data_IF_795029250786
#
_entry.id   IF_795029250786
#
_cell.length_a   1.000
_cell.length_b   1.000
_cell.length_c   1.000
_cell.angle_alpha   90.00
_cell.angle_beta   90.00
_cell.angle_gamma   90.00
#
_symmetry.space_group_name_H-M   'P 1'
#
loop_
_entity.id
_entity.type
_entity.pdbx_description
1 polymer ?
#
# COMPACT_ATOMS: atom_id res chain seq x y z
N UNK A 1 -60.13 -11.42 11.07
CA UNK A 1 -59.58 -10.65 10.62
C UNK A 1 -58.14 -10.18 11.09
N UNK A 2 -57.57 -10.30 10.81
CA UNK A 2 -55.58 -10.03 11.13
C UNK A 2 -55.30 -9.50 10.44
N UNK A 3 -55.01 -8.18 10.16
CA UNK A 3 -53.98 -7.00 8.85
C UNK A 3 -52.54 -7.68 9.35
N UNK A 4 -51.83 -8.34 8.15
CA UNK A 4 -50.68 -8.39 7.80
C UNK A 4 -50.27 -7.01 7.76
N UNK A 5 -49.45 -6.20 8.59
CA UNK A 5 -48.92 -4.96 8.02
C UNK A 5 -47.45 -5.36 7.62
N UNK A 6 -47.15 -5.36 6.05
CA UNK A 6 -46.06 -5.50 5.73
C UNK A 6 -45.31 -4.37 5.73
N UNK A 7 -44.61 -4.79 6.10
CA UNK A 7 -43.14 -3.54 6.87
C UNK A 7 -42.30 -3.72 5.46
N UNK A 8 -42.03 -2.39 4.50
CA UNK A 8 -41.68 -2.36 3.41
C UNK A 8 -40.29 -2.46 3.48
N UNK A 9 -39.62 -3.63 2.93
CA UNK A 9 -38.23 -3.80 2.68
C UNK A 9 -37.36 -2.72 2.43
N UNK A 10 -36.53 -1.93 3.77
CA UNK A 10 -35.53 -1.07 3.28
C UNK A 10 -34.36 -1.27 2.88
N UNK A 11 -35.02 -2.10 1.80
CA UNK A 11 -33.48 -2.23 0.81
C UNK A 11 -32.87 -0.80 0.33
N UNK A 12 -32.33 0.00 0.91
CA UNK A 12 -32.13 1.31 0.84
C UNK A 12 -30.74 0.92 -0.10
N UNK A 13 -30.32 0.64 -1.38
CA UNK A 13 -29.69 1.06 -2.35
C UNK A 13 -28.22 1.18 -1.77
N UNK A 14 -27.54 0.09 -1.20
CA UNK A 14 -26.09 0.09 -1.29
C UNK A 14 -25.81 0.01 -2.40
N UNK A 15 -24.61 1.35 -3.44
CA UNK A 15 -23.98 1.32 -4.42
C UNK A 15 -23.18 -0.04 -4.26
N UNK A 16 -23.42 -1.31 -5.38
CA UNK A 16 -23.33 -2.05 -5.97
C UNK A 16 -21.89 -2.08 -6.27
N UNK A 17 -21.43 -2.30 -5.23
CA UNK A 17 -19.48 -2.45 -5.65
C UNK A 17 -19.35 -2.81 -6.95
N UNK A 18 -19.19 -2.80 -8.12
CA UNK A 18 -18.67 -3.19 -9.33
C UNK A 18 -17.77 -2.65 -9.11
N UNK A 19 -16.77 -4.56 -9.11
CA UNK A 19 -15.25 -4.81 -9.12
C UNK A 19 -14.72 -3.97 -10.49
N UNK A 20 -13.51 -3.83 -10.05
CA UNK A 20 -12.61 -3.00 -11.45
C UNK A 20 -11.95 -4.95 -11.87
N UNK A 21 -11.94 -4.00 -13.14
CA UNK A 21 -11.39 -5.35 -13.60
C UNK A 21 -9.76 -4.94 -13.98
N UNK A 22 -9.40 -6.16 -14.32
CA UNK A 22 -7.57 -6.65 -14.25
C UNK A 22 -7.04 -5.33 -15.48
N UNK A 23 -7.54 -5.13 -16.37
CA UNK A 23 -6.62 -4.02 -16.85
C UNK A 23 -7.51 -2.75 -16.67
N UNK A 24 -8.55 -2.61 -15.52
CA UNK A 24 -8.60 -0.86 -15.15
C UNK A 24 -7.32 -0.49 -13.86
N UNK A 25 -7.69 -1.97 -13.06
CA UNK A 25 -6.72 -1.64 -11.90
C UNK A 25 -5.15 -1.43 -12.46
N UNK A 26 -4.78 -2.62 -13.11
CA UNK A 26 -2.84 -2.37 -14.07
C UNK A 26 -3.26 -0.56 -14.78
N UNK A 27 -4.06 0.19 -15.42
CA UNK A 27 -4.03 1.17 -15.68
C UNK A 27 -4.18 2.55 -14.44
N UNK A 28 -4.78 1.94 -13.39
CA UNK A 28 -4.90 2.91 -12.54
C UNK A 28 -3.82 2.54 -11.39
N UNK A 29 -2.58 1.55 -11.37
CA UNK A 29 -1.33 1.55 -10.86
C UNK A 29 -0.66 2.23 -11.88
N UNK A 30 -0.32 1.80 -13.16
CA UNK A 30 0.18 2.70 -13.76
C UNK A 30 0.02 4.68 -14.01
N UNK A 31 -0.52 4.83 -13.92
CA UNK A 31 -1.61 6.31 -14.04
C UNK A 31 -0.68 6.71 -12.74
N UNK A 32 -1.29 6.05 -11.46
CA UNK A 32 -0.60 6.61 -10.40
C UNK A 32 0.52 6.87 -9.80
N UNK A 33 1.42 5.71 -10.58
CA UNK A 33 3.12 5.61 -10.40
C UNK A 33 3.60 6.73 -11.57
N UNK A 34 3.04 7.20 -12.57
CA UNK A 34 3.77 8.28 -13.30
C UNK A 34 3.24 9.47 -12.63
N UNK A 35 2.01 9.66 -11.93
CA UNK A 35 1.53 10.81 -11.52
C UNK A 35 2.53 11.32 -10.37
N UNK A 36 3.09 10.14 -9.32
CA UNK A 36 3.56 10.53 -8.56
C UNK A 36 5.41 10.70 -8.85
N UNK A 37 5.72 9.73 -9.90
CA UNK A 37 7.06 10.19 -10.02
C UNK A 37 6.92 11.58 -11.09
N UNK A 38 6.04 12.10 -11.48
CA UNK A 38 6.24 13.56 -12.36
C UNK A 38 5.86 14.23 -10.94
N UNK A 39 4.96 14.62 -9.68
CA UNK A 39 4.91 15.11 -8.50
C UNK A 39 6.86 15.04 -8.16
N UNK A 40 7.32 13.99 -8.18
CA UNK A 40 8.91 14.23 -7.50
C UNK A 40 9.71 14.94 -7.99
N UNK A 41 9.96 14.87 -9.65
CA UNK A 41 10.42 15.39 -10.75
C UNK A 41 9.86 17.17 -10.79
N UNK A 42 8.67 17.34 -10.64
CA UNK A 42 8.22 18.91 -10.45
C UNK A 42 8.80 19.39 -9.34
N UNK A 43 8.58 18.50 -8.14
CA UNK A 43 9.45 19.10 -6.62
C UNK A 43 10.65 19.41 -6.99
N UNK A 44 11.85 18.37 -7.25
CA UNK A 44 12.58 18.62 -7.42
C UNK A 44 13.72 19.61 -8.36
N UNK A 45 12.55 19.78 -9.35
CA UNK A 45 13.22 20.87 -10.41
C UNK A 45 12.42 22.62 -9.88
N UNK A 46 11.68 22.52 -9.20
CA UNK A 46 11.38 24.01 -8.60
C UNK A 46 11.44 24.31 -7.47
N UNK A 47 11.97 22.84 -6.28
CA UNK A 47 12.34 23.06 -4.86
C UNK A 47 13.63 23.07 -4.82
N UNK A 48 14.52 23.54 -3.56
CA UNK A 48 15.94 23.41 -3.85
C UNK A 48 16.08 22.06 -2.70
N UNK A 49 15.59 20.80 -2.70
CA UNK A 49 15.51 19.41 -2.11
C UNK A 49 16.46 18.79 -3.11
N UNK A 50 17.23 17.94 -2.02
CA UNK A 50 17.90 17.21 -3.09
C UNK A 50 17.57 15.57 -3.00
N UNK A 51 17.58 15.10 -3.74
CA UNK A 51 16.83 13.65 -3.81
C UNK A 51 18.11 12.66 -2.74
N UNK A 52 17.17 11.84 -2.35
CA UNK A 52 18.29 10.92 -1.36
C UNK A 52 18.13 10.20 -2.25
N UNK A 53 19.35 9.83 -2.13
CA UNK A 53 20.31 8.72 -3.42
C UNK A 53 19.86 7.49 -3.48
N UNK A 54 19.95 6.15 -4.31
CA UNK A 54 19.41 5.11 -4.23
C UNK A 54 21.36 4.40 -5.08
N UNK A 55 21.88 4.03 -4.03
CA UNK A 55 22.97 2.60 -3.90
C UNK A 55 22.75 1.82 -3.89
N UNK A 56 23.47 1.15 -5.23
CA UNK A 56 23.28 -0.24 -5.38
C UNK A 56 24.17 -1.18 -4.47
N UNK A 57 24.24 -1.65 -3.36
CA UNK A 57 24.60 -2.27 -2.38
C UNK A 57 23.86 -3.53 -1.78
N UNK A 58 24.39 -4.70 -2.38
CA UNK A 58 24.11 -6.08 -1.86
C UNK A 58 23.45 -6.14 -0.30
N UNK A 59 24.31 -5.39 0.60
CA UNK A 59 23.94 -5.33 2.28
C UNK A 59 22.25 -4.58 2.23
N UNK A 60 22.32 -3.95 1.40
CA UNK A 60 20.99 -2.79 1.35
C UNK A 60 20.02 -3.10 0.75
N UNK A 61 19.94 -4.17 -0.45
CA UNK A 61 19.13 -4.92 -0.66
C UNK A 61 18.76 -5.82 0.20
N UNK A 62 19.53 -6.51 0.47
CA UNK A 62 19.20 -7.50 1.65
C UNK A 62 18.39 -7.67 3.27
N UNK A 63 18.94 -5.88 3.79
CA UNK A 63 17.61 -4.74 4.75
C UNK A 63 16.91 -4.69 3.76
N UNK A 64 16.41 -4.36 2.68
CA UNK A 64 14.69 -4.07 2.22
C UNK A 64 14.34 -5.12 2.20
N UNK A 65 14.39 -6.31 1.68
CA UNK A 65 14.38 -7.40 1.39
C UNK A 65 13.75 -7.94 2.90
N UNK A 66 14.58 -8.12 4.08
CA UNK A 66 13.91 -8.36 5.20
C UNK A 66 13.26 -7.60 6.28
N UNK A 67 13.01 -6.26 5.66
CA UNK A 67 12.39 -5.57 6.28
C UNK A 67 11.61 -5.33 5.76
N UNK A 68 10.88 -5.87 4.40
CA UNK A 68 9.94 -5.84 4.00
C UNK A 68 8.89 -6.95 4.38
N UNK A 69 9.70 -7.79 4.46
CA UNK A 69 9.28 -10.05 4.87
C UNK A 69 8.81 -9.58 6.61
N UNK A 70 9.80 -8.52 7.33
CA UNK A 70 8.77 -8.06 9.06
C UNK A 70 8.14 -7.37 8.50
N UNK A 71 7.60 -6.69 7.96
CA UNK A 71 6.47 -6.14 7.44
C UNK A 71 5.29 -6.77 6.98
N UNK A 72 5.70 -7.74 6.16
CA UNK A 72 4.52 -8.50 5.94
C UNK A 72 4.39 -9.47 6.77
N UNK A 73 4.76 -10.15 7.88
CA UNK A 73 4.72 -10.81 9.10
C UNK A 73 4.14 -10.17 9.76
N UNK A 74 4.17 -8.96 10.82
CA UNK A 74 3.54 -8.02 11.26
C UNK A 74 2.30 -7.46 10.68
N UNK A 75 2.13 -7.01 9.43
CA UNK A 75 0.46 -7.07 8.89
C UNK A 75 -0.05 -8.06 8.88
N UNK A 76 0.41 -9.52 8.89
CA UNK A 76 -0.80 -10.68 9.44
C UNK A 76 -0.93 -10.93 10.69
N UNK A 77 0.24 -10.72 11.48
CA UNK A 77 -0.12 -10.29 12.72
C UNK A 77 -1.30 -9.37 13.17
N UNK A 78 -0.97 -7.97 12.69
CA UNK A 78 -2.31 -6.82 12.94
C UNK A 78 -3.44 -7.71 12.15
N UNK A 79 -3.87 -8.20 10.97
CA UNK A 79 -4.72 -8.90 10.45
C UNK A 79 -5.68 -9.92 11.47
N UNK A 80 -4.88 -10.43 11.81
CA UNK A 80 -5.06 -11.65 13.04
C UNK A 80 -5.62 -10.77 13.78
N UNK A 81 -5.26 -9.73 14.77
CA UNK A 81 -5.50 -9.40 16.27
C UNK A 81 -6.43 -8.20 16.08
N UNK A 82 -6.02 -7.33 14.73
CA UNK A 82 -7.44 -6.27 15.16
C UNK A 82 -8.37 -6.54 13.87
N UNK A 83 -9.34 -6.80 14.00
CA UNK A 83 -11.04 -7.31 13.69
C UNK A 83 -11.39 -5.85 12.38
N UNK A 84 -10.78 -4.60 13.04
CA UNK A 84 -11.52 -3.26 12.28
C UNK A 84 -10.20 -2.74 10.92
N UNK A 85 -8.97 -3.35 10.80
CA UNK A 85 -7.89 -3.28 10.28
C UNK A 85 -8.39 -4.44 9.35
N UNK A 86 -8.50 -5.39 9.66
CA UNK A 86 -8.92 -6.93 8.62
C UNK A 86 -10.30 -6.80 7.88
N UNK A 87 -11.14 -6.08 8.28
CA UNK A 87 -12.56 -5.69 7.25
C UNK A 87 -11.88 -4.61 6.14
N UNK A 88 -10.87 -3.70 6.55
CA UNK A 88 -10.52 -2.48 5.49
C UNK A 88 -9.66 -3.11 4.41
N UNK A 89 -8.71 -4.60 5.17
CA UNK A 89 -7.58 -5.15 3.96
C UNK A 89 -8.44 -5.85 3.24
N UNK A 90 -9.20 -6.84 3.81
CA UNK A 90 -9.87 -7.90 2.81
C UNK A 90 -10.91 -6.29 1.84
N UNK A 91 -11.56 -5.27 2.12
CA UNK A 91 -11.97 -4.42 1.17
C UNK A 91 -11.22 -3.90 -0.12
N UNK A 92 -9.79 -3.79 0.28
CA UNK A 92 -8.49 -3.59 -0.57
C UNK A 92 -8.46 -4.48 -1.49
N UNK A 93 -8.05 -5.92 -0.29
CA UNK A 93 -7.66 -6.80 -1.21
C UNK A 93 -8.44 -7.13 -2.18
N UNK A 94 -9.74 -7.55 -2.14
CA UNK A 94 -10.74 -7.50 -3.09
C UNK A 94 -10.97 -6.87 -4.30
N UNK A 95 -10.72 -5.02 -3.97
CA UNK A 95 -10.75 -4.68 -4.86
C UNK A 95 -9.67 -4.45 -6.13
N UNK A 96 -8.26 -4.47 -5.23
CA UNK A 96 -6.83 -4.62 -6.26
C UNK A 96 -6.35 -6.19 -6.34
N UNK A 97 -6.55 -7.15 -5.41
CA UNK A 97 -6.02 -8.24 -6.18
C UNK A 97 -6.61 -8.85 -6.57
N UNK A 98 -8.02 -8.79 -6.14
CA UNK A 98 -9.08 -9.93 -6.74
C UNK A 98 -8.70 -10.20 -8.00
N UNK A 99 -8.96 -9.15 -8.60
CA UNK A 99 -8.88 -9.36 -10.81
C UNK A 99 -7.50 -9.49 -11.48
N UNK A 100 -6.56 -9.16 -10.37
CA UNK A 100 -5.24 -9.29 -11.14
C UNK A 100 -4.99 -10.89 -11.25
N UNK A 101 -3.89 -11.54 -12.34
CA UNK A 101 -3.13 -12.48 -12.31
C UNK A 101 -2.09 -12.75 -11.47
N UNK A 102 -1.43 -14.02 -11.61
CA UNK A 102 -0.22 -13.75 -10.77
C UNK A 102 1.11 -13.15 -11.19
N UNK A 103 1.36 -13.52 -12.78
CA UNK A 103 2.43 -12.19 -13.18
C UNK A 103 2.22 -10.60 -12.79
N UNK A 104 1.01 -10.32 -12.81
CA UNK A 104 0.41 -8.93 -12.29
C UNK A 104 1.29 -8.47 -11.01
N UNK A 105 1.08 -9.57 -9.65
CA UNK A 105 1.85 -8.98 -8.58
C UNK A 105 3.12 -8.50 -8.73
N UNK A 106 4.05 -8.59 -10.05
CA UNK A 106 5.49 -7.68 -9.88
C UNK A 106 5.08 -6.19 -9.69
N UNK A 107 3.99 -5.84 -11.09
CA UNK A 107 3.73 -4.81 -10.97
C UNK A 107 2.85 -3.82 -9.85
N UNK A 108 2.50 -5.21 -9.05
CA UNK A 108 1.81 -4.47 -7.66
C UNK A 108 2.98 -4.18 -6.57
N UNK A 109 4.26 -5.12 -6.86
CA UNK A 109 5.51 -4.72 -6.04
C UNK A 109 5.65 -3.85 -6.48
N UNK A 110 6.61 -3.74 -7.71
CA UNK A 110 6.99 -2.09 -8.19
C UNK A 110 6.66 -1.17 -8.28
N UNK A 111 5.65 -0.77 -9.10
CA UNK A 111 5.04 0.54 -9.47
C UNK A 111 5.10 1.21 -8.04
N UNK A 112 3.79 0.61 -7.24
CA UNK A 112 3.89 1.45 -5.73
C UNK A 112 4.91 1.80 -4.92
N UNK A 113 5.82 0.23 -4.54
CA UNK A 113 6.89 0.77 -4.31
C UNK A 113 8.39 1.19 -4.59
N UNK A 114 8.52 1.48 -6.09
CA UNK A 114 9.51 2.41 -6.46
C UNK A 114 8.55 3.90 -6.34
N UNK A 115 7.29 4.34 -7.06
CA UNK A 115 6.98 5.34 -7.49
C UNK A 115 6.18 6.67 -5.97
N UNK A 116 5.99 5.31 -4.87
CA UNK A 116 6.04 5.73 -3.51
C UNK A 116 6.74 6.49 -2.55
N UNK A 117 7.74 5.40 -2.97
CA UNK A 117 8.79 5.40 -1.84
C UNK A 117 9.92 6.99 -2.72
N UNK A 118 10.49 6.83 -4.13
CA UNK A 118 10.71 8.14 -4.44
C UNK A 118 9.91 9.63 -3.87
N UNK A 119 8.62 9.46 -3.85
CA UNK A 119 8.18 10.79 -3.09
C UNK A 119 8.13 10.76 -1.88
N UNK A 120 7.80 10.29 -1.12
CA UNK A 120 7.73 9.88 0.14
C UNK A 120 9.09 10.28 0.77
N UNK A 121 9.70 9.18 0.71
CA UNK A 121 11.26 9.17 1.25
C UNK A 121 12.51 9.72 0.29
N UNK A 122 12.48 9.98 -0.93
CA UNK A 122 13.27 10.02 -1.89
C UNK A 122 12.84 11.69 -1.85
N UNK A 123 11.93 12.48 -2.01
CA UNK A 123 11.80 13.59 -1.79
C UNK A 123 11.16 14.32 -0.61
N UNK A 124 10.46 14.44 -0.56
CA UNK A 124 9.55 14.74 0.76
C UNK A 124 10.02 14.82 2.03
N UNK A 125 10.96 13.38 2.30
CA UNK A 125 11.34 13.60 3.80
C UNK A 125 12.78 14.30 3.54
N UNK A 126 13.82 14.43 3.08
CA UNK A 126 14.52 15.55 2.48
C UNK A 126 14.07 17.06 2.96
N UNK A 127 12.73 16.97 2.00
CA UNK A 127 12.25 18.33 2.02
C UNK A 127 11.74 18.82 3.24
N UNK A 128 11.80 18.46 3.86
CA UNK A 128 11.26 18.64 5.18
C UNK A 128 12.08 18.09 6.52
N UNK A 129 13.50 18.23 6.05
CA UNK A 129 14.46 18.68 7.44
C UNK A 129 15.11 17.18 7.82
N UNK A 130 14.74 16.07 7.08
CA UNK A 130 15.64 14.83 7.29
C UNK A 130 15.91 14.02 8.52
N UNK A 131 14.24 14.63 9.16
CA UNK A 131 14.39 13.95 10.49
C UNK A 131 12.97 13.30 11.21
N UNK A 132 13.13 13.25 12.54
CA UNK A 132 11.82 12.59 13.07
C UNK A 132 10.52 13.10 12.61
N UNK A 133 10.19 14.07 12.74
CA UNK A 133 9.28 15.39 12.44
C UNK A 133 8.91 15.28 10.74
N UNK A 134 9.93 15.31 10.01
CA UNK A 134 10.12 15.01 8.44
C UNK A 134 9.52 13.19 8.34
N UNK A 135 9.71 12.19 8.83
CA UNK A 135 9.28 11.05 9.29
C UNK A 135 7.63 10.61 9.09
N UNK A 136 7.62 11.66 10.64
CA UNK A 136 6.04 11.53 11.10
C UNK A 136 5.39 12.29 9.70
N UNK A 137 5.70 13.45 9.15
CA UNK A 137 4.74 13.90 7.62
C UNK A 137 4.54 13.32 6.95
N UNK A 138 6.04 12.77 6.35
CA UNK A 138 5.64 12.22 5.07
C UNK A 138 4.76 10.72 5.44
N UNK A 139 5.20 9.78 6.81
CA UNK A 139 4.04 8.49 6.98
C UNK A 139 2.88 9.18 7.07
N UNK A 140 2.02 10.18 7.44
CA UNK A 140 0.92 10.78 7.67
C UNK A 140 0.35 10.96 5.88
N UNK A 141 1.04 11.78 4.72
CA UNK A 141 0.39 12.04 3.75
C UNK A 141 0.69 10.25 3.42
N UNK A 142 1.79 9.65 2.93
CA UNK A 142 1.79 8.30 2.58
C UNK A 142 0.47 7.51 3.07
N UNK A 143 -0.29 7.58 4.46
CA UNK A 143 -1.00 6.68 5.06
C UNK A 143 -2.76 7.29 4.36
N UNK A 144 -2.49 9.25 4.18
CA UNK A 144 -3.79 9.38 3.43
C UNK A 144 -3.80 9.01 2.34
N UNK A 145 -2.60 8.96 1.05
CA UNK A 145 -3.15 8.72 0.21
C UNK A 145 -3.55 7.35 -0.08
N UNK A 146 -3.67 6.41 1.00
CA UNK A 146 -4.41 4.92 0.83
C UNK A 146 -5.91 5.15 1.36
N UNK A 147 -6.38 6.68 1.90
CA UNK A 147 -8.15 6.51 2.34
C UNK A 147 -8.80 6.51 0.97
N UNK A 148 -9.59 5.22 0.47
CA UNK A 148 -10.86 5.38 -0.19
C UNK A 148 -11.56 5.88 0.27
N UNK A 149 -12.04 5.58 1.54
CA UNK A 149 -13.55 6.24 1.94
C UNK A 149 -13.06 6.22 3.64
N UNK A 150 -13.74 7.13 4.44
CA UNK A 150 -14.11 7.36 5.90
C UNK A 150 -14.03 6.02 6.59
N UNK A 151 -14.35 5.06 6.16
CA UNK A 151 -14.45 3.65 7.04
C UNK A 151 -13.24 2.96 6.91
N UNK A 152 -12.45 3.06 5.64
CA UNK A 152 -11.09 2.52 5.66
C UNK A 152 -9.89 3.19 6.39
N UNK A 153 -10.15 3.94 7.74
CA UNK A 153 -9.21 4.78 8.76
C UNK A 153 -8.46 3.66 9.01
N UNK A 154 -8.55 2.47 9.60
CA UNK A 154 -8.00 1.61 10.05
C UNK A 154 -7.13 1.17 9.42
N UNK A 155 -6.69 1.05 7.68
CA UNK A 155 -5.99 0.87 7.07
C UNK A 155 -4.91 1.93 6.76
N UNK A 156 -5.63 2.69 6.59
CA UNK A 156 -4.81 4.39 6.82
C UNK A 156 -3.51 4.14 7.72
N UNK A 157 -4.33 4.39 9.39
CA UNK A 157 -3.60 4.12 10.45
C UNK A 157 -1.90 2.51 10.33
N UNK A 158 -2.86 1.66 9.56
CA UNK A 158 -1.46 0.67 9.67
C UNK A 158 -0.74 1.17 7.89
N UNK A 159 -1.01 2.12 7.38
CA UNK A 159 -0.40 2.25 6.43
C UNK A 159 0.54 3.54 6.59
N UNK A 160 0.38 4.27 7.48
CA UNK A 160 1.09 5.39 8.43
C UNK A 160 2.44 4.86 9.16
N UNK A 161 1.82 3.88 9.95
CA UNK A 161 2.85 2.59 10.66
C UNK A 161 4.32 2.39 9.60
N UNK A 162 3.27 1.92 8.98
CA UNK A 162 4.70 1.11 7.72
C UNK A 162 5.19 2.06 7.61
N UNK A 163 4.47 2.88 6.70
CA UNK A 163 4.99 4.65 6.52
C UNK A 163 6.24 5.25 7.05
N UNK A 164 6.25 5.18 8.73
CA UNK A 164 7.08 5.59 9.55
C UNK A 164 8.13 4.39 9.55
N UNK A 165 8.19 3.08 9.71
CA UNK A 165 9.20 1.92 9.58
C UNK A 165 10.38 1.98 7.98
N UNK A 166 9.76 2.76 6.66
CA UNK A 166 10.17 2.80 5.86
C UNK A 166 11.02 4.27 5.61
N UNK A 167 10.55 5.20 6.43
CA UNK A 167 10.88 6.59 7.02
C UNK A 167 12.53 6.43 7.44
N UNK A 168 12.13 5.79 8.95
CA UNK A 168 13.22 5.16 9.51
C UNK A 168 14.40 4.48 8.84
N UNK A 169 14.00 3.45 8.38
CA UNK A 169 15.17 2.94 7.13
C UNK A 169 15.46 3.94 6.03
N UNK A 170 15.37 4.61 5.37
CA UNK A 170 15.80 5.55 4.96
C UNK A 170 16.57 6.73 5.29
N UNK A 171 16.18 7.26 6.66
CA UNK A 171 17.03 7.99 7.51
C UNK A 171 18.18 7.00 8.09
N UNK A 172 18.00 5.71 8.60
CA UNK A 172 19.25 5.19 9.01
C UNK A 172 20.20 4.73 8.14
N UNK A 173 19.74 4.19 6.92
CA UNK A 173 20.56 3.51 5.84
C UNK A 173 20.88 5.07 4.64
N UNK A 174 20.82 6.15 4.76
CA UNK A 174 20.75 7.42 3.76
C UNK A 174 20.88 6.58 2.18
N UNK A 175 19.92 5.71 2.06
CA UNK A 175 19.79 5.16 0.54
C UNK A 175 18.22 4.53 0.21
N UNK A 176 18.03 4.55 -0.55
CA UNK A 176 16.53 5.21 -0.94
C UNK A 176 16.39 3.38 -1.56
N UNK A 177 17.00 2.81 -1.86
CA UNK A 177 17.07 1.55 -2.39
C UNK A 177 16.20 0.42 -1.11
N UNK A 178 16.52 0.68 0.43
CA UNK A 178 16.12 0.22 1.66
C UNK A 178 14.96 0.02 1.79
N UNK A 179 13.77 1.21 1.70
CA UNK A 179 12.52 0.94 1.66
C UNK A 179 12.11 0.98 0.21
N UNK A 180 12.76 1.61 -1.07
CA UNK A 180 12.04 0.81 -2.08
C UNK A 180 12.01 -0.94 -2.16
N UNK A 181 12.91 -1.29 -2.16
CA UNK A 181 13.27 -2.65 -2.09
C UNK A 181 12.51 -3.39 -0.91
N UNK A 182 11.89 -2.76 0.35
CA UNK A 182 10.90 -3.57 1.54
C UNK A 182 9.77 -3.49 1.13
N UNK A 183 8.98 -1.92 0.30
CA UNK A 183 7.88 -2.22 -0.11
C UNK A 183 7.43 -2.62 -1.13
N UNK A 184 8.39 -3.05 -2.13
CA UNK A 184 8.31 -4.09 -3.39
C UNK A 184 7.80 -5.51 -2.73
N UNK A 185 8.94 -5.72 -1.91
CA UNK A 185 8.80 -7.03 -1.12
C UNK A 185 7.59 -7.02 -0.45
N UNK A 186 6.93 -6.28 0.27
CA UNK A 186 5.90 -5.98 1.14
C UNK A 186 4.28 -6.61 0.06
N UNK A 187 4.77 -5.80 -0.60
CA UNK A 187 3.17 -5.66 -1.48
C UNK A 187 3.16 -7.05 -2.78
N UNK A 188 4.55 -7.68 -3.16
CA UNK A 188 4.69 -8.72 -3.78
C UNK A 188 4.37 -9.83 -3.17
N UNK A 189 5.31 -10.20 -1.62
CA UNK A 189 4.83 -11.48 -0.94
C UNK A 189 3.46 -11.35 -0.47
N UNK A 190 2.64 -10.43 0.06
CA UNK A 190 1.17 -10.11 0.26
C UNK A 190 0.71 -10.81 -1.00
N UNK A 191 1.00 -10.26 -2.16
CA UNK A 191 0.13 -10.47 -3.15
C UNK A 191 -0.30 -12.08 -3.22
N UNK A 192 1.42 -12.48 -3.38
CA UNK A 192 1.19 -13.58 -3.53
C UNK A 192 0.79 -15.37 -2.24
N UNK A 193 0.99 -14.43 -1.11
CA UNK A 193 0.53 -15.06 0.01
C UNK A 193 -1.31 -14.95 -0.22
N UNK A 194 -2.16 -14.31 -0.54
CA UNK A 194 -3.54 -13.85 -0.50
C UNK A 194 -3.90 -14.49 -1.92
N UNK A 195 -3.19 -14.51 -2.97
CA UNK A 195 -3.31 -15.44 -4.23
C UNK A 195 -3.31 -16.94 -3.79
N UNK A 196 -2.22 -17.19 -2.94
CA UNK A 196 -1.94 -18.97 -2.95
C UNK A 196 -3.55 -19.00 -1.79
N UNK A 197 -4.14 -18.31 -0.73
CA UNK A 197 -5.04 -18.55 0.20
C UNK A 197 -6.71 -18.66 -0.58
N UNK A 198 -6.63 -17.59 -1.65
CA UNK A 198 -7.50 -17.78 -2.48
C UNK A 198 -7.97 -19.24 -3.06
N UNK A 199 -6.84 -19.49 -4.12
CA UNK A 199 -7.05 -20.58 -4.67
C UNK A 199 -7.01 -22.06 -3.67
N UNK A 200 -6.43 -21.94 -2.72
CA UNK A 200 -6.60 -22.90 -1.39
C UNK A 200 -8.17 -23.04 -1.70
N UNK A 201 -8.65 -21.96 -0.87
CA UNK A 201 -10.21 -22.13 -0.99
C UNK A 201 -10.96 -22.49 -1.79
N UNK A 202 -10.81 -21.92 -2.78
CA UNK A 202 -11.70 -22.54 -4.27
C UNK A 202 -11.42 -24.18 -4.48
N UNK A 203 -10.18 -24.73 -4.33
CA UNK A 203 -9.87 -26.33 -3.95
C UNK A 203 -10.96 -27.09 -3.11
N UNK A 204 -11.14 -26.32 -1.79
CA UNK A 204 -11.78 -26.76 -0.61
C UNK A 204 -13.31 -26.86 -0.91
N UNK A 205 -13.76 -26.75 -2.00
CA UNK A 205 -15.16 -26.23 -2.00
C UNK A 205 -15.79 -27.08 -3.04
N UNK A 206 -15.16 -27.88 -4.18
CA UNK A 206 -15.11 -29.11 -4.83
C UNK A 206 -14.91 -30.43 -4.57
#
# INVERSE_FOLDING_TARGET
MSSFISVPDSNLNEPEFTPLTRTQVLIAMGLTAVFLMLVSKLWLQFGSTLLLPVQWLTQDLLIGVGLGLGVTLASSGVYALWGAYRRSADYYLEMVLKPLALPDLIWLGLLPGLSEELLFRGVMLPAFGYDATAILFSSLCFGVLHLSSLRQWPYVVWATIVGGVFGVSALATHNLLVPMTAHVTTNFVSGCFWKWEEYRKSTLKE
#
